data_IF_722261754400
#
_entry.id   IF_722261754400
#
_cell.length_a   1.000
_cell.length_b   1.000
_cell.length_c   1.000
_cell.angle_alpha   90.00
_cell.angle_beta   90.00
_cell.angle_gamma   90.00
#
_symmetry.space_group_name_H-M   'P 1'
#
loop_
_entity.id
_entity.type
_entity.pdbx_description
1 polymer ?
#
# COMPACT_ATOMS: atom_id res chain seq x y z
N UNK A 1 5.19 -7.53 22.48
CA UNK A 1 4.21 -7.22 21.16
C UNK A 1 3.60 -6.06 21.25
N UNK A 2 3.77 -4.95 20.12
CA UNK A 2 3.11 -3.87 19.75
C UNK A 2 2.44 -3.97 18.84
N UNK A 3 1.36 -3.09 18.73
CA UNK A 3 0.12 -3.09 18.24
C UNK A 3 0.11 -1.25 17.31
N UNK A 4 -0.16 -0.80 16.07
CA UNK A 4 0.08 0.55 16.18
C UNK A 4 -0.98 0.19 14.46
N UNK A 5 -1.71 1.60 14.53
CA UNK A 5 -3.19 1.49 13.68
C UNK A 5 -2.30 2.62 12.66
N UNK A 6 -2.25 2.66 11.37
CA UNK A 6 -1.72 3.47 10.70
C UNK A 6 -2.70 3.89 9.89
N UNK A 7 -3.46 3.76 9.52
CA UNK A 7 -4.87 4.51 8.87
C UNK A 7 -5.88 2.97 9.17
N UNK A 8 -7.20 3.91 8.70
CA UNK A 8 -8.49 2.88 8.64
C UNK A 8 -9.24 2.57 10.22
N UNK A 9 -8.71 3.47 11.18
CA UNK A 9 -9.67 3.48 12.26
C UNK A 9 -10.47 4.38 12.58
N UNK A 10 -10.51 5.52 11.93
CA UNK A 10 -11.59 6.71 11.64
C UNK A 10 -12.37 6.51 10.48
N UNK A 11 -12.20 5.85 9.41
CA UNK A 11 -12.64 5.75 7.94
C UNK A 11 -13.00 4.10 7.49
N UNK A 12 -13.59 4.60 6.42
CA UNK A 12 -14.71 2.93 5.81
C UNK A 12 -13.47 3.01 4.83
N UNK A 13 -12.46 1.89 5.20
CA UNK A 13 -11.72 1.25 4.16
C UNK A 13 -9.66 2.34 4.48
N UNK A 14 -9.39 1.41 3.88
CA UNK A 14 -7.81 2.22 3.79
C UNK A 14 -7.27 1.42 5.36
N UNK A 15 -7.41 0.20 5.61
CA UNK A 15 -6.32 -0.57 6.60
C UNK A 15 -5.32 -0.98 6.79
N UNK A 16 -4.73 -0.39 7.04
CA UNK A 16 -3.52 -0.13 7.99
C UNK A 16 -2.91 -0.77 9.03
N UNK A 17 -2.65 -1.78 9.83
CA UNK A 17 -2.93 -2.09 11.33
C UNK A 17 -1.37 -3.52 11.17
N UNK A 18 -0.40 -2.78 12.17
CA UNK A 18 0.70 -3.13 12.10
C UNK A 18 0.84 -3.88 13.57
N UNK A 19 1.44 -5.59 13.38
CA UNK A 19 1.49 -5.74 14.66
C UNK A 19 2.95 -6.15 14.59
N UNK A 20 3.40 -5.90 15.93
CA UNK A 20 5.13 -6.44 16.04
C UNK A 20 5.25 -7.70 17.37
N UNK A 21 6.28 -7.91 17.14
CA UNK A 21 6.77 -9.16 18.28
C UNK A 21 8.43 -9.35 18.18
N UNK A 22 9.14 -8.63 18.97
CA UNK A 22 10.13 -9.09 18.53
C UNK A 22 11.11 -7.81 17.56
N UNK A 23 12.18 -8.83 16.68
CA UNK A 23 12.41 -7.86 15.38
C UNK A 23 11.45 -8.71 14.15
N UNK A 24 10.63 -9.26 14.39
CA UNK A 24 9.59 -9.51 13.21
C UNK A 24 8.10 -8.57 13.16
N UNK A 25 7.83 -7.86 12.26
CA UNK A 25 6.24 -7.29 11.79
C UNK A 25 5.74 -7.79 10.66
N UNK A 26 4.55 -7.57 10.91
CA UNK A 26 3.56 -7.73 9.82
C UNK A 26 2.14 -6.38 9.63
N UNK A 27 2.03 -6.31 8.29
CA UNK A 27 0.64 -5.71 8.17
C UNK A 27 -0.41 -6.51 8.30
N UNK A 28 -1.43 -6.14 8.36
CA UNK A 28 -3.08 -7.05 8.29
C UNK A 28 -3.72 -5.62 7.34
N UNK A 29 -3.56 -5.96 6.35
CA UNK A 29 -3.63 -5.20 5.22
C UNK A 29 -3.23 -4.30 5.06
N UNK A 30 -3.15 -3.09 3.67
CA UNK A 30 -2.33 -2.19 2.87
C UNK A 30 -3.87 -1.24 1.67
N UNK A 31 -4.85 -1.17 2.23
CA UNK A 31 -5.81 -0.67 1.40
C UNK A 31 -5.21 0.87 1.26
N UNK A 32 -6.17 1.18 -0.04
CA UNK A 32 -6.77 2.29 -0.51
C UNK A 32 -7.77 3.09 0.65
N UNK A 33 -7.50 4.12 1.34
CA UNK A 33 -8.28 5.18 1.57
C UNK A 33 -8.96 6.11 0.60
N UNK A 34 -10.38 5.25 0.72
CA UNK A 34 -11.39 6.06 -0.12
C UNK A 34 -11.83 7.61 0.78
N UNK A 35 -11.79 7.92 1.19
CA UNK A 35 -11.91 9.25 2.02
C UNK A 35 -11.32 9.81 2.14
N UNK A 36 -9.85 9.85 2.38
CA UNK A 36 -8.68 10.80 2.22
C UNK A 36 -8.65 10.90 0.78
N UNK A 37 -8.66 9.57 -0.35
CA UNK A 37 -8.32 9.71 -1.69
C UNK A 37 -9.52 10.91 -2.24
N UNK A 38 -10.29 10.63 -1.94
CA UNK A 38 -11.47 11.53 -2.55
C UNK A 38 -11.73 12.64 -1.82
N UNK A 39 -10.35 13.57 -0.85
CA UNK A 39 -10.54 14.77 -0.94
C UNK A 39 -9.76 15.45 -2.06
N UNK A 40 -9.08 14.29 -2.74
CA UNK A 40 -7.38 15.33 -3.18
C UNK A 40 -8.43 14.45 -4.87
N UNK A 41 -8.27 13.85 -5.07
CA UNK A 41 -8.64 12.84 -6.43
C UNK A 41 -10.47 12.79 -7.07
N UNK A 42 -10.84 13.56 -7.11
CA UNK A 42 -12.06 13.72 -7.37
C UNK A 42 -12.46 13.85 -9.09
N UNK A 43 -13.53 13.12 -9.86
CA UNK A 43 -13.90 12.92 -11.02
C UNK A 43 -12.64 12.93 -12.12
N UNK A 44 -11.69 14.29 -12.71
CA UNK A 44 -11.14 13.98 -13.50
C UNK A 44 -9.51 13.91 -13.24
N UNK A 45 -9.40 14.35 -11.63
CA UNK A 45 -7.84 14.27 -11.34
C UNK A 45 -7.63 13.17 -10.60
N UNK A 46 -6.55 12.81 -11.09
CA UNK A 46 -5.73 11.40 -10.46
C UNK A 46 -4.20 11.68 -10.02
N UNK A 47 -3.82 10.65 -9.32
CA UNK A 47 -2.44 11.19 -8.86
C UNK A 47 -1.50 11.19 -10.21
N UNK A 48 -0.37 11.62 -9.99
CA UNK A 48 0.45 11.31 -11.12
C UNK A 48 1.06 10.09 -11.28
N UNK A 49 0.50 9.55 -12.23
CA UNK A 49 1.57 7.66 -12.00
C UNK A 49 3.57 7.89 -11.97
N UNK A 50 3.60 9.13 -13.17
CA UNK A 50 4.96 9.13 -13.34
C UNK A 50 6.20 9.87 -12.39
N UNK A 51 5.14 10.01 -10.68
CA UNK A 51 6.01 10.16 -9.86
C UNK A 51 5.72 9.68 -8.63
N UNK A 52 5.00 7.99 -8.68
CA UNK A 52 5.11 7.26 -7.76
C UNK A 52 4.63 7.29 -6.38
N UNK A 53 5.23 7.04 -5.54
CA UNK A 53 4.40 7.58 -4.45
C UNK A 53 4.51 8.66 -3.60
N UNK A 54 5.01 9.75 -4.67
CA UNK A 54 5.17 10.86 -4.48
C UNK A 54 3.80 11.62 -3.78
N UNK A 55 2.79 11.57 -4.60
CA UNK A 55 1.43 11.60 -4.31
C UNK A 55 0.62 11.22 -2.99
N UNK A 56 0.94 10.28 -2.69
CA UNK A 56 0.49 8.99 -1.73
C UNK A 56 1.08 9.40 -0.88
N UNK A 57 2.68 9.96 -0.36
CA UNK A 57 2.87 10.12 0.59
C UNK A 57 2.93 11.99 1.10
N UNK A 58 2.63 12.87 0.37
CA UNK A 58 2.66 14.44 0.28
C UNK A 58 1.37 14.55 1.10
N UNK A 59 0.31 13.47 -0.16
CA UNK A 59 -1.17 13.66 0.64
C UNK A 59 -1.79 13.41 2.15
N UNK A 60 -0.49 12.15 2.71
CA UNK A 60 -0.85 11.37 3.43
C UNK A 60 -1.74 10.33 3.31
N UNK A 61 -1.96 9.98 2.11
CA UNK A 61 -2.69 8.47 1.92
C UNK A 61 -1.52 7.21 2.00
N UNK A 62 -0.38 7.51 2.27
CA UNK A 62 0.41 5.76 2.90
C UNK A 62 0.98 6.62 4.42
N UNK A 63 1.78 5.84 4.98
CA UNK A 63 2.12 6.01 6.44
C UNK A 63 3.55 7.13 5.51
N UNK A 64 4.09 7.31 6.25
CA UNK A 64 5.66 8.04 6.38
C UNK A 64 6.60 6.67 6.93
N UNK A 65 7.15 5.92 6.03
CA UNK A 65 7.77 4.68 6.28
C UNK A 65 8.76 4.74 5.56
N UNK A 66 9.81 4.07 5.52
CA UNK A 66 10.54 3.42 4.98
C UNK A 66 11.03 2.11 4.67
N UNK A 67 9.37 1.52 3.78
CA UNK A 67 8.92 0.31 3.58
C UNK A 67 8.03 0.39 2.17
N UNK A 68 8.57 0.64 0.62
CA UNK A 68 8.47 0.99 -0.31
C UNK A 68 9.16 0.88 -1.34
N UNK A 69 8.91 0.49 -2.25
CA UNK A 69 9.38 0.00 -3.33
C UNK A 69 10.65 1.27 -3.98
N UNK A 70 11.56 0.96 -4.09
CA UNK A 70 12.75 2.04 -4.24
C UNK A 70 12.74 2.74 -5.90
N UNK A 71 12.29 1.93 -6.93
CA UNK A 71 11.93 2.60 -8.19
C UNK A 71 10.38 3.09 -8.11
N UNK A 72 9.60 3.25 -7.21
CA UNK A 72 8.78 4.01 -7.06
C UNK A 72 8.94 5.34 -6.41
N UNK A 73 10.01 5.72 -5.75
CA UNK A 73 10.54 6.73 -4.87
C UNK A 73 11.14 7.43 -5.72
N UNK A 74 10.71 8.98 -6.21
CA UNK A 74 11.55 10.14 -6.80
C UNK A 74 12.34 10.67 -6.19
N UNK A 75 13.65 11.22 -6.93
CA UNK A 75 14.93 11.72 -6.39
C UNK A 75 14.73 12.59 -5.53
N UNK A 76 13.23 13.46 -5.76
CA UNK A 76 13.31 14.76 -4.98
C UNK A 76 12.77 14.50 -3.35
N UNK A 77 11.28 12.75 -3.66
CA UNK A 77 11.27 12.28 -2.69
C UNK A 77 12.38 11.60 -1.26
N UNK A 78 13.39 11.19 -2.00
CA UNK A 78 14.25 10.23 -1.62
C UNK A 78 15.16 10.45 0.01
N UNK A 79 15.28 11.57 -0.01
CA UNK A 79 15.61 11.74 1.54
C UNK A 79 15.04 12.39 2.65
N UNK A 80 13.32 12.04 1.76
CA UNK A 80 12.16 12.30 2.72
C UNK A 80 11.71 10.80 3.15
N UNK A 81 11.99 9.78 2.72
CA UNK A 81 11.66 8.29 2.66
C UNK A 81 12.76 7.87 3.38
N UNK A 82 14.28 8.12 2.85
CA UNK A 82 15.36 7.34 3.80
C UNK A 82 15.19 7.89 5.38
N UNK A 83 15.18 8.89 5.92
CA UNK A 83 14.71 9.72 7.13
C UNK A 83 13.54 9.30 7.83
N UNK A 84 12.61 8.80 6.86
CA UNK A 84 11.74 7.89 7.98
C UNK A 84 11.55 7.02 8.79
N UNK A 85 11.12 6.86 9.40
CA UNK A 85 11.18 5.53 10.58
C UNK A 85 11.26 4.40 9.28
N UNK A 86 12.17 3.37 9.64
CA UNK A 86 12.05 1.94 9.15
C UNK A 86 11.75 1.06 10.07
N UNK A 87 10.90 0.37 9.53
CA UNK A 87 10.01 -1.04 10.66
C UNK A 87 10.32 -2.40 10.10
N UNK A 88 10.09 -3.47 10.90
CA UNK A 88 10.87 -4.61 10.17
C UNK A 88 9.15 -4.89 9.85
N UNK A 89 9.39 -5.24 8.57
CA UNK A 89 8.26 -5.66 7.80
C UNK A 89 8.41 -7.10 6.94
N UNK A 90 7.93 -8.25 7.87
CA UNK A 90 8.18 -9.36 6.89
C UNK A 90 7.29 -9.55 6.15
N UNK A 91 5.74 -9.51 6.00
CA UNK A 91 5.11 -9.39 5.33
C UNK A 91 3.70 -8.75 5.49
N UNK A 92 2.90 -8.29 4.54
CA UNK A 92 1.00 -8.41 4.85
C UNK A 92 0.47 -9.37 4.39
N UNK A 93 -0.46 -9.61 5.34
CA UNK A 93 -1.60 -10.38 5.10
C UNK A 93 -3.09 -9.48 4.80
N UNK A 94 -3.35 -10.16 3.60
CA UNK A 94 -4.52 -9.80 2.83
C UNK A 94 -5.65 -10.07 3.28
N UNK A 95 -6.64 -9.53 3.73
CA UNK A 95 -8.09 -10.23 4.47
C UNK A 95 -8.93 -10.32 3.49
N UNK A 96 -9.09 -10.35 2.33
CA UNK A 96 -10.00 -9.89 0.83
C UNK A 96 -9.36 -8.90 -0.22
N UNK A 97 -10.50 -9.36 -1.09
CA UNK A 97 -9.59 -8.91 -2.38
C UNK A 97 -10.55 -7.65 -2.75
N UNK A 98 -10.83 -6.16 -1.73
CA UNK A 98 -11.08 -5.40 -1.90
C UNK A 98 -10.23 -3.82 -2.09
N UNK A 99 -10.07 -3.42 -3.25
CA UNK A 99 -9.12 -2.26 -2.84
C UNK A 99 -9.07 -1.34 -1.23
N UNK A 100 -9.95 -1.49 -0.90
CA UNK A 100 -9.66 -0.55 0.18
C UNK A 100 -9.18 -1.58 1.66
N UNK A 101 -8.30 -2.97 1.01
CA UNK A 101 -7.98 -3.93 1.97
C UNK A 101 -6.51 -4.08 1.24
N UNK A 102 -6.37 -4.31 0.05
CA UNK A 102 -5.42 -4.85 -1.32
C UNK A 102 -4.80 -3.86 -1.73
N UNK A 103 -5.30 -2.35 -2.25
CA UNK A 103 -5.11 -1.58 -3.17
C UNK A 103 -3.15 -1.04 -2.97
N UNK A 104 -3.04 -0.52 -1.98
CA UNK A 104 -1.51 0.23 -2.16
C UNK A 104 -0.52 -1.05 -1.23
N UNK A 105 -0.74 -2.18 -1.64
CA UNK A 105 0.20 -3.33 -1.39
C UNK A 105 1.47 -3.38 -2.06
N UNK A 106 0.83 -2.73 -3.67
CA UNK A 106 2.31 -2.90 -4.33
C UNK A 106 2.96 -2.20 -4.33
N UNK A 107 2.92 -1.07 -3.67
CA UNK A 107 3.83 0.24 -3.40
C UNK A 107 4.61 -0.32 -2.35
N UNK A 108 4.82 -1.02 -1.29
CA UNK A 108 5.47 -1.84 -0.73
C UNK A 108 7.02 -2.99 -0.90
N UNK A 109 7.68 -2.33 -0.43
CA UNK A 109 9.19 -3.25 -1.00
C UNK A 109 9.00 -4.72 -1.45
N UNK A 110 9.40 -5.29 -2.45
CA UNK A 110 9.87 -6.43 -3.27
C UNK A 110 9.69 -7.29 -2.41
N UNK A 111 11.14 -7.28 -1.15
CA UNK A 111 11.22 -8.29 -0.38
C UNK A 111 9.99 -8.72 1.04
N UNK A 112 8.97 -7.85 1.24
CA UNK A 112 8.37 -8.12 1.69
C UNK A 112 7.20 -8.86 1.42
N UNK A 113 6.77 -9.93 2.07
CA UNK A 113 5.69 -11.28 1.47
C UNK A 113 4.20 -10.54 1.78
N UNK A 114 3.17 -10.95 0.52
CA UNK A 114 1.89 -10.87 0.18
C UNK A 114 1.59 -12.36 0.53
N UNK A 115 0.84 -12.17 1.68
CA UNK A 115 0.03 -13.72 1.56
C UNK A 115 -1.22 -13.42 1.38
N UNK A 116 -2.60 -14.49 1.30
CA UNK A 116 -3.35 -13.93 1.05
C UNK A 116 -3.98 -15.58 0.81
N UNK A 117 -5.66 -16.11 0.46
CA UNK A 117 -6.25 -16.85 0.75
C UNK A 117 -6.12 -17.08 -1.07
N UNK A 118 -5.85 -18.34 -1.47
CA UNK A 118 -6.19 -18.67 -3.07
C UNK A 118 -7.06 -17.99 -3.84
N UNK A 119 -8.24 -17.90 -3.49
CA UNK A 119 -9.49 -17.19 -3.86
C UNK A 119 -9.00 -16.03 -4.04
N UNK A 120 -8.64 -15.06 -3.27
CA UNK A 120 -7.91 -13.95 -2.48
C UNK A 120 -6.97 -12.97 -3.59
N UNK A 121 -6.37 -13.99 -3.71
CA UNK A 121 -5.07 -13.76 -4.72
C UNK A 121 -5.84 -14.04 -6.64
N UNK A 122 -6.62 -14.94 -6.53
CA UNK A 122 -7.29 -15.36 -7.99
C UNK A 122 -8.16 -13.64 -8.19
N UNK A 123 -8.47 -13.56 -7.46
CA UNK A 123 -9.67 -12.01 -7.38
C UNK A 123 -8.74 -10.97 -7.78
N UNK A 124 -7.38 -10.65 -7.00
CA UNK A 124 -6.84 -10.12 -7.07
C UNK A 124 -6.26 -9.52 -8.58
N UNK A 125 -5.69 -10.84 -9.02
CA UNK A 125 -4.93 -11.30 -10.27
C UNK A 125 -6.11 -10.72 -11.28
N UNK A 126 -7.06 -11.40 -10.95
CA UNK A 126 -8.42 -10.95 -12.40
C UNK A 126 -8.71 -9.25 -12.23
N UNK A 127 -8.72 -8.61 -11.21
CA UNK A 127 -8.73 -7.28 -11.01
C UNK A 127 -7.50 -6.65 -11.69
N UNK A 128 -6.57 -7.04 -12.06
CA UNK A 128 -5.09 -6.39 -12.24
C UNK A 128 -5.52 -7.03 -14.20
N UNK A 129 -5.62 -7.85 -14.30
CA UNK A 129 -5.64 -8.65 -15.71
C UNK A 129 -7.06 -7.87 -16.36
N UNK A 130 -8.21 -7.39 -15.73
CA UNK A 130 -9.03 -6.82 -16.47
C UNK A 130 -8.80 -5.38 -16.01
N UNK A 131 -8.27 -4.67 -15.44
CA UNK A 131 -8.24 -3.55 -15.24
C UNK A 131 -8.07 -2.51 -16.48
N UNK A 132 -9.08 -1.48 -16.88
CA UNK A 132 -8.95 -1.11 -18.12
C UNK A 132 -8.01 0.33 -17.85
N UNK A 133 -7.43 0.68 -16.62
CA UNK A 133 -6.92 1.71 -16.23
C UNK A 133 -5.86 1.47 -14.73
N UNK A 134 -4.88 1.07 -15.02
CA UNK A 134 -3.79 0.75 -14.50
C UNK A 134 -2.60 2.00 -13.54
N UNK A 135 -3.58 2.96 -12.41
CA UNK A 135 -3.21 3.43 -11.39
C UNK A 135 -2.46 2.92 -10.60
N UNK A 136 -1.00 3.12 -10.14
CA UNK A 136 -0.35 2.72 -9.66
C UNK A 136 -0.63 1.96 -8.22
N UNK A 137 -1.70 2.78 -7.36
CA UNK A 137 -2.55 2.53 -6.84
C UNK A 137 -3.26 1.19 -6.57
N UNK A 138 -3.62 0.51 -7.85
CA UNK A 138 -4.39 -0.85 -8.44
C UNK A 138 -3.51 -1.78 -9.16
N UNK A 139 -2.03 -1.74 -9.34
CA UNK A 139 -1.29 -2.08 -9.20
C UNK A 139 -1.08 -3.71 -8.12
N UNK A 140 -1.29 -4.72 -8.35
CA UNK A 140 -0.97 -5.99 -6.99
C UNK A 140 0.02 -6.48 -7.03
N UNK A 141 0.68 -6.79 -6.21
CA UNK A 141 1.68 -7.58 -6.17
C UNK A 141 2.05 -8.75 -6.07
N UNK A 142 2.56 -9.09 -7.98
CA UNK A 142 1.79 -10.60 -8.40
C UNK A 142 3.28 -10.74 -8.88
N UNK A 143 4.60 -11.18 -8.15
CA UNK A 143 5.63 -11.67 -8.71
C UNK A 143 5.84 -13.23 -9.56
N UNK A 144 5.71 -13.03 -10.50
CA UNK A 144 5.77 -14.69 -11.25
C UNK A 144 7.33 -14.89 -10.74
N UNK A 145 7.52 -16.00 -10.01
CA UNK A 145 8.91 -16.72 -9.87
C UNK A 145 8.95 -17.66 -11.55
#
# INVERSE_FOLDING_TARGET
>A
MKVVLYDGYDTIGGNKIYVQEGDNGIFLDFGHNFAKGGMYFQEFLRERSVRGINDFWKLNLIPHLNIYRRDLIPIDLSDEVRNAPNIPVSAVLITHAHTDHAGNAALLDEDIYVVASPITIALLKTSLDTGSNSNIGSEIPYYNS
#
